data_IF_972471917745
#
_entry.id   IF_972471917745
#
_cell.length_a   1.000
_cell.length_b   1.000
_cell.length_c   1.000
_cell.angle_alpha   90.00
_cell.angle_beta   90.00
_cell.angle_gamma   90.00
#
_symmetry.space_group_name_H-M   'P 1'
#
loop_
_entity.id
_entity.type
_entity.pdbx_description
1 polymer ?
#
# COMPACT_ATOMS: atom_id res chain seq x y z
N UNK A 1 7.07 -16.30 -14.08
CA UNK A 1 7.33 -14.94 -13.67
C UNK A 1 8.52 -14.49 -13.41
N UNK A 2 8.40 -12.88 -13.73
CA UNK A 2 9.72 -12.17 -14.15
C UNK A 2 10.30 -12.59 -12.94
N UNK A 3 10.14 -12.71 -11.93
CA UNK A 3 10.73 -13.04 -10.54
C UNK A 3 11.83 -14.35 -10.32
N UNK A 4 11.68 -15.25 -11.52
CA UNK A 4 12.71 -16.09 -11.61
C UNK A 4 14.04 -15.63 -12.28
N UNK A 5 13.76 -14.66 -13.27
CA UNK A 5 14.81 -13.90 -13.51
C UNK A 5 15.58 -12.69 -13.35
N UNK A 6 14.29 -11.70 -12.84
CA UNK A 6 14.82 -11.00 -12.25
C UNK A 6 14.89 -10.03 -10.59
N UNK A 7 15.53 -9.93 -10.66
CA UNK A 7 15.91 -9.39 -8.98
C UNK A 7 16.52 -7.66 -9.05
N UNK A 8 15.49 -6.79 -8.19
CA UNK A 8 15.30 -5.41 -8.53
C UNK A 8 15.99 -4.84 -7.52
N UNK A 9 16.31 -3.96 -7.48
CA UNK A 9 17.94 -3.25 -6.90
C UNK A 9 16.99 -2.14 -6.16
N UNK A 10 16.83 -1.16 -6.69
CA UNK A 10 16.01 0.44 -6.49
C UNK A 10 15.49 0.69 -7.29
N UNK A 11 14.34 1.90 -7.17
CA UNK A 11 14.03 2.77 -7.64
C UNK A 11 13.85 4.10 -7.07
N UNK A 12 14.77 4.91 -8.35
CA UNK A 12 14.93 6.27 -7.96
C UNK A 12 13.77 6.89 -8.78
N UNK A 13 12.92 7.61 -8.50
CA UNK A 13 12.05 8.21 -8.97
C UNK A 13 11.40 9.43 -8.62
N UNK A 14 11.92 10.35 -9.61
CA UNK A 14 10.99 11.61 -9.76
C UNK A 14 10.12 12.31 -10.06
N UNK A 15 8.50 12.77 -9.68
CA UNK A 15 7.39 13.03 -10.16
C UNK A 15 7.44 14.19 -10.18
N UNK A 16 6.80 15.30 -11.13
CA UNK A 16 6.51 16.69 -11.08
C UNK A 16 4.93 16.59 -11.29
N UNK A 17 4.49 17.44 -10.42
CA UNK A 17 3.25 17.78 -10.46
C UNK A 17 2.24 18.89 -10.44
N UNK A 18 3.60 19.59 -11.43
CA UNK A 18 3.34 21.03 -11.82
C UNK A 18 2.98 21.61 -13.17
N UNK A 19 3.50 20.21 -13.70
CA UNK A 19 3.41 20.51 -15.18
C UNK A 19 2.25 20.50 -15.78
N UNK A 20 0.99 20.39 -15.12
CA UNK A 20 -0.60 20.89 -15.80
C UNK A 20 -1.68 19.92 -14.99
N UNK A 21 -2.90 20.54 -15.29
CA UNK A 21 -4.08 19.47 -14.85
C UNK A 21 -5.06 18.64 -15.01
N UNK A 22 -4.06 18.06 -16.13
CA UNK A 22 -4.60 16.75 -16.83
C UNK A 22 -3.77 15.52 -16.55
N UNK A 23 -2.60 16.22 -16.83
CA UNK A 23 -1.11 15.13 -16.98
C UNK A 23 0.09 15.58 -15.46
N UNK A 24 0.81 14.58 -15.43
CA UNK A 24 2.14 14.67 -14.60
C UNK A 24 3.10 14.34 -15.05
N UNK A 25 4.87 14.48 -14.80
CA UNK A 25 5.63 13.91 -15.19
C UNK A 25 6.23 13.08 -14.43
N UNK A 26 6.67 11.80 -15.11
CA UNK A 26 7.79 10.82 -14.07
C UNK A 26 8.79 10.67 -14.58
N UNK A 27 10.17 10.68 -14.29
CA UNK A 27 11.24 10.06 -14.20
C UNK A 27 11.64 8.64 -13.13
N UNK A 28 11.76 7.98 -14.00
CA UNK A 28 11.87 6.53 -13.41
C UNK A 28 13.48 6.02 -13.47
N UNK A 29 14.25 5.68 -12.42
CA UNK A 29 15.69 5.28 -12.57
C UNK A 29 15.49 3.60 -11.85
N UNK A 30 15.82 2.75 -12.30
CA UNK A 30 15.75 1.45 -12.43
C UNK A 30 16.79 0.49 -12.09
N UNK A 31 16.89 0.52 -11.12
CA UNK A 31 18.33 -1.08 -10.59
C UNK A 31 17.79 -2.21 -10.89
N UNK A 32 18.40 -3.09 -11.46
CA UNK A 32 17.66 -4.49 -11.30
C UNK A 32 19.36 -5.71 -12.26
N UNK A 33 19.01 -6.43 -11.45
CA UNK A 33 20.18 -7.54 -11.83
C UNK A 33 19.29 -8.66 -12.73
N UNK A 34 19.59 -9.24 -13.99
CA UNK A 34 18.84 -10.43 -14.61
C UNK A 34 20.08 -11.98 -14.31
N UNK A 35 19.24 -12.63 -13.63
CA UNK A 35 20.12 -13.91 -13.52
C UNK A 35 20.82 -14.57 -14.78
N UNK A 36 19.81 -14.11 -16.28
CA UNK A 36 20.14 -14.92 -17.30
C UNK A 36 20.62 -13.89 -18.41
N UNK A 37 21.91 -13.57 -18.64
CA UNK A 37 22.44 -13.08 -19.43
C UNK A 37 21.77 -12.98 -21.18
N UNK A 38 21.58 -11.84 -21.47
CA UNK A 38 20.91 -12.16 -22.87
C UNK A 38 19.63 -12.19 -23.01
N UNK A 39 18.66 -12.69 -21.81
CA UNK A 39 17.14 -12.86 -21.97
C UNK A 39 16.42 -11.69 -22.09
N UNK A 40 15.14 -11.68 -22.29
CA UNK A 40 13.99 -10.61 -22.35
C UNK A 40 13.18 -10.14 -21.08
N UNK A 41 12.69 -9.19 -20.95
CA UNK A 41 11.84 -9.24 -20.33
C UNK A 41 11.00 -7.63 -20.09
N UNK A 42 10.21 -7.40 -19.24
CA UNK A 42 9.22 -5.95 -19.33
C UNK A 42 9.45 -5.48 -18.04
N UNK A 43 9.05 -4.24 -18.05
CA UNK A 43 8.81 -3.39 -17.19
C UNK A 43 7.27 -3.03 -17.21
N UNK A 44 6.52 -2.74 -16.59
CA UNK A 44 4.91 -2.34 -16.68
C UNK A 44 4.96 -1.20 -16.74
N UNK A 45 4.42 0.00 -18.00
CA UNK A 45 4.58 1.40 -17.53
C UNK A 45 2.97 1.85 -18.99
N UNK A 46 2.16 2.67 -18.24
CA UNK A 46 0.83 2.91 -18.65
C UNK A 46 0.97 4.53 -18.98
N UNK A 47 1.59 5.21 -19.69
CA UNK A 47 1.67 6.46 -19.47
C UNK A 47 0.92 6.99 -21.32
N UNK A 48 0.81 8.65 -20.94
CA UNK A 48 0.10 9.24 -22.19
C UNK A 48 1.05 9.15 -23.36
N UNK A 49 2.15 9.14 -22.60
CA UNK A 49 3.47 9.73 -23.81
C UNK A 49 4.98 9.20 -22.90
N UNK A 50 5.88 8.33 -23.89
CA UNK A 50 6.95 8.07 -23.49
C UNK A 50 7.93 8.82 -24.14
N UNK A 51 8.47 10.06 -23.34
CA UNK A 51 9.34 11.05 -23.42
C UNK A 51 10.73 10.68 -24.34
N UNK A 52 11.29 9.44 -23.14
CA UNK A 52 12.71 8.81 -23.12
C UNK A 52 13.22 7.39 -22.31
N UNK A 53 13.78 6.97 -23.22
CA UNK A 53 13.97 5.48 -22.62
C UNK A 53 15.61 4.90 -22.71
N UNK A 54 16.07 4.93 -21.47
CA UNK A 54 18.06 4.54 -21.57
C UNK A 54 17.65 2.60 -21.08
N UNK A 55 18.45 2.18 -21.74
CA UNK A 55 18.81 0.87 -21.15
C UNK A 55 19.94 0.70 -21.27
N UNK A 56 21.00 0.75 -20.21
CA UNK A 56 22.51 0.66 -20.03
C UNK A 56 23.21 1.68 -20.35
N UNK A 57 22.54 2.72 -20.36
CA UNK A 57 23.45 4.05 -21.14
C UNK A 57 23.02 4.21 -22.65
N UNK A 58 22.36 3.09 -23.16
CA UNK A 58 21.85 3.15 -24.21
C UNK A 58 20.42 3.97 -24.65
N UNK A 59 20.46 5.04 -25.44
CA UNK A 59 18.84 5.40 -25.69
C UNK A 59 18.21 4.43 -26.65
N UNK A 60 17.21 4.29 -26.52
CA UNK A 60 16.29 2.91 -26.83
C UNK A 60 15.20 3.63 -27.05
N UNK A 61 15.04 4.95 -27.33
CA UNK A 61 13.34 5.56 -27.22
C UNK A 61 12.69 5.13 -28.50
N UNK A 62 13.16 5.37 -29.22
CA UNK A 62 12.19 4.47 -30.64
C UNK A 62 12.37 3.30 -30.84
N UNK A 63 12.84 2.38 -30.36
CA UNK A 63 13.26 0.80 -30.76
C UNK A 63 12.45 0.07 -29.29
N UNK A 64 11.97 0.45 -28.45
CA UNK A 64 11.21 -0.31 -27.39
C UNK A 64 9.34 0.22 -27.57
N UNK A 65 8.85 -0.94 -28.48
CA UNK A 65 7.05 -0.47 -28.26
C UNK A 65 6.69 -1.22 -27.02
N UNK A 66 6.25 0.37 -26.34
CA UNK A 66 5.24 0.12 -25.31
C UNK A 66 4.24 -0.34 -25.96
N UNK A 67 3.68 -2.07 -25.52
CA UNK A 67 2.26 -2.11 -26.18
C UNK A 67 1.49 -2.66 -25.07
N UNK A 68 0.47 -2.70 -24.71
CA UNK A 68 -0.38 -3.07 -23.78
C UNK A 68 -0.28 -2.71 -22.40
N UNK A 69 0.27 -1.58 -21.99
CA UNK A 69 1.02 -1.61 -20.74
C UNK A 69 2.23 -2.05 -20.59
N UNK A 70 3.13 -2.47 -21.10
CA UNK A 70 4.30 -3.05 -21.24
C UNK A 70 5.32 -2.29 -22.22
N UNK A 71 6.63 -2.00 -21.29
CA UNK A 71 7.83 -1.45 -22.14
C UNK A 71 8.71 -2.75 -22.33
N UNK A 72 8.75 -3.28 -23.36
CA UNK A 72 9.64 -5.05 -23.46
C UNK A 72 11.49 -4.50 -22.99
N UNK A 73 12.29 -5.22 -22.90
CA UNK A 73 13.62 -4.80 -22.40
C UNK A 73 13.95 -6.46 -22.94
N UNK A 74 15.12 -6.46 -23.90
CA UNK A 74 15.90 -7.20 -24.54
C UNK A 74 17.24 -7.42 -24.30
N UNK A 75 17.70 -7.71 -24.53
CA UNK A 75 19.89 -8.28 -24.21
C UNK A 75 20.16 -7.94 -23.55
N UNK A 76 19.26 -8.06 -21.93
CA UNK A 76 19.74 -7.72 -21.10
C UNK A 76 21.24 -8.32 -19.99
N UNK A 77 21.96 -7.29 -19.88
CA UNK A 77 23.08 -7.39 -18.93
C UNK A 77 23.02 -8.61 -17.95
N UNK A 78 24.06 -8.89 -16.88
CA UNK A 78 23.67 -9.21 -15.49
C UNK A 78 23.22 -8.19 -14.69
N UNK A 79 23.67 -7.31 -14.79
CA UNK A 79 23.54 -5.89 -14.37
C UNK A 79 22.62 -4.46 -15.25
N UNK A 80 21.86 -4.25 -14.83
CA UNK A 80 20.85 -3.33 -15.98
C UNK A 80 20.50 -1.81 -15.10
N UNK A 81 20.49 -0.93 -15.81
CA UNK A 81 19.65 0.35 -15.70
C UNK A 81 18.85 0.50 -16.71
N UNK A 82 17.60 0.95 -16.44
CA UNK A 82 16.97 1.23 -16.96
C UNK A 82 16.18 2.72 -16.74
N UNK A 83 16.56 3.63 -17.51
CA UNK A 83 15.23 5.07 -16.89
C UNK A 83 14.65 5.14 -17.67
N UNK A 84 13.29 5.77 -17.31
CA UNK A 84 12.56 5.89 -18.30
C UNK A 84 11.82 7.58 -17.78
N UNK A 85 11.48 8.21 -18.85
CA UNK A 85 11.07 9.46 -18.81
C UNK A 85 9.81 9.36 -19.41
N UNK A 86 8.32 9.66 -18.53
CA UNK A 86 6.72 9.65 -19.37
C UNK A 86 6.20 10.55 -18.77
N UNK A 87 4.78 10.86 -19.48
CA UNK A 87 3.94 11.15 -19.05
C UNK A 87 2.80 10.77 -18.71
N UNK A 88 2.01 11.15 -17.83
CA UNK A 88 1.20 10.32 -17.10
C UNK A 88 -0.48 11.06 -17.00
N UNK A 89 -1.88 10.61 -17.65
CA UNK A 89 -2.75 10.94 -16.80
C UNK A 89 -3.31 11.02 -15.42
N UNK A 90 -3.67 12.19 -14.77
CA UNK A 90 -4.21 11.59 -13.65
C UNK A 90 -5.60 11.07 -13.43
N UNK A 91 -5.84 10.21 -12.62
CA UNK A 91 -6.95 8.84 -12.97
C UNK A 91 -8.42 9.83 -12.63
N UNK A 92 -9.63 9.28 -13.43
CA UNK A 92 -10.32 9.57 -12.81
C UNK A 92 -11.26 8.50 -11.87
N UNK A 93 -10.91 7.68 -12.28
CA UNK A 93 -11.26 6.52 -11.96
C UNK A 93 -10.39 5.13 -11.41
N UNK A 94 -10.31 4.19 -10.50
CA UNK A 94 -9.74 2.99 -10.39
C UNK A 94 -8.17 3.16 -9.54
N UNK A 95 -7.43 3.02 -10.24
CA UNK A 95 -5.47 3.22 -9.64
C UNK A 95 -5.02 4.27 -10.64
N UNK A 96 -3.79 4.92 -10.20
CA UNK A 96 -3.26 5.78 -10.48
C UNK A 96 -2.92 6.92 -9.48
N UNK A 97 -2.53 7.84 -9.81
CA UNK A 97 -2.56 9.34 -9.66
C UNK A 97 -3.54 10.14 -9.77
N UNK A 98 -4.46 10.51 -8.80
CA UNK A 98 -5.17 11.76 -8.67
C UNK A 98 -5.21 13.09 -8.70
N UNK A 99 -6.01 13.75 -9.12
CA UNK A 99 -5.96 15.38 -9.10
C UNK A 99 -7.39 15.67 -8.59
N UNK A 100 -7.59 16.39 -7.55
CA UNK A 100 -8.62 17.04 -7.06
C UNK A 100 -8.46 18.50 -7.30
N UNK A 101 -9.73 19.16 -7.57
CA UNK A 101 -9.28 20.97 -7.27
C UNK A 101 -8.69 21.21 -8.52
N UNK A 102 -8.48 22.60 -8.67
CA UNK A 102 -7.05 22.96 -9.48
C UNK A 102 -7.87 23.60 -10.15
N UNK A 103 -8.92 25.12 -10.00
CA UNK A 103 -9.43 26.08 -10.72
C UNK A 103 -7.97 27.33 -10.17
N UNK A 104 -8.16 28.63 -10.56
CA UNK A 104 -6.96 29.38 -10.48
C UNK A 104 -6.82 29.71 -9.15
N UNK A 105 -8.14 29.74 -8.32
CA UNK A 105 -7.68 30.15 -6.52
C UNK A 105 -8.60 28.61 -5.94
N UNK A 106 -8.80 27.15 -6.64
CA UNK A 106 -8.81 26.27 -5.71
C UNK A 106 -7.96 25.63 -4.77
N UNK A 107 -7.74 25.68 -3.45
CA UNK A 107 -7.16 24.50 -2.93
C UNK A 107 -7.30 23.32 -3.65
N UNK A 108 -6.56 22.46 -4.39
CA UNK A 108 -6.54 21.30 -4.91
C UNK A 108 -5.52 20.07 -4.02
N UNK A 109 -5.49 19.12 -4.53
CA UNK A 109 -4.86 18.19 -3.94
C UNK A 109 -4.62 16.60 -4.77
N UNK A 110 -3.57 16.19 -4.75
CA UNK A 110 -2.88 15.22 -5.64
C UNK A 110 -2.47 13.98 -4.40
N UNK A 111 -3.04 12.76 -4.76
CA UNK A 111 -2.82 11.61 -4.35
C UNK A 111 -2.75 10.45 -4.83
N UNK A 112 -2.08 9.35 -4.32
CA UNK A 112 -1.43 7.86 -5.23
C UNK A 112 -2.86 7.14 -4.54
N UNK A 113 -3.55 6.14 -5.74
CA UNK A 113 -3.94 4.54 -5.45
C UNK A 113 -3.19 3.77 -6.27
N UNK A 114 -2.28 3.68 -6.23
CA UNK A 114 -0.78 2.79 -6.65
C UNK A 114 -1.67 1.13 -6.70
N UNK A 115 -2.47 0.66 -5.73
CA UNK A 115 -3.03 -0.35 -5.32
C UNK A 115 -2.60 -1.36 -7.20
N UNK A 116 -2.71 -3.09 -6.56
CA UNK A 116 -2.31 -4.03 -7.35
C UNK A 116 -2.47 -3.19 -8.69
N UNK A 117 -1.85 -3.44 -9.80
CA UNK A 117 -1.56 -3.42 -11.28
C UNK A 117 -1.46 -1.83 -11.17
N UNK A 118 -1.50 -0.60 -10.33
CA UNK A 118 -1.28 0.30 -10.73
C UNK A 118 -0.44 1.32 -10.62
N UNK A 119 0.66 1.03 -10.14
CA UNK A 119 1.78 1.67 -9.85
C UNK A 119 2.21 2.16 -11.05
N UNK A 120 2.08 1.36 -12.44
CA UNK A 120 2.23 1.34 -13.66
C UNK A 120 1.71 2.72 -14.27
N UNK A 121 0.77 3.30 -13.87
CA UNK A 121 0.17 4.44 -14.30
C UNK A 121 0.79 5.27 -13.52
N UNK A 122 1.80 5.34 -12.64
CA UNK A 122 2.45 6.50 -12.08
C UNK A 122 3.62 6.49 -12.19
N UNK A 123 4.34 5.69 -12.71
CA UNK A 123 6.13 4.96 -13.24
C UNK A 123 6.33 4.15 -13.40
N UNK A 124 7.42 3.92 -14.47
CA UNK A 124 8.12 2.85 -14.57
C UNK A 124 8.34 1.49 -13.92
N UNK A 125 7.95 0.25 -13.45
CA UNK A 125 8.17 -0.71 -12.91
C UNK A 125 8.03 -2.05 -13.09
N UNK A 126 8.45 -2.77 -12.14
CA UNK A 126 7.91 -4.51 -12.12
C UNK A 126 7.21 -4.11 -11.20
N UNK A 127 5.80 -4.20 -11.93
CA UNK A 127 4.97 -4.08 -10.86
C UNK A 127 4.05 -5.88 -10.70
N UNK A 128 4.67 -6.39 -9.18
CA UNK A 128 4.45 -7.61 -9.14
C UNK A 128 4.58 -7.96 -7.54
N UNK A 129 3.82 -8.31 -6.60
CA UNK A 129 4.19 -8.20 -5.34
C UNK A 129 5.73 -9.04 -4.82
N UNK A 130 6.09 -10.06 -5.57
CA UNK A 130 7.28 -10.26 -5.43
C UNK A 130 8.74 -9.72 -5.60
N UNK A 131 8.42 -8.49 -6.74
CA UNK A 131 9.32 -7.61 -7.25
C UNK A 131 9.42 -6.46 -6.56
N UNK A 132 9.92 -6.48 -5.13
CA UNK A 132 10.42 -5.69 -3.91
C UNK A 132 11.40 -5.01 -4.16
N UNK A 133 11.52 -3.29 -4.13
CA UNK A 133 13.20 -2.86 -3.78
C UNK A 133 12.90 -1.86 -3.10
N UNK A 134 13.91 -0.70 -2.52
CA UNK A 134 13.86 0.17 -2.07
C UNK A 134 13.01 1.41 -3.32
N UNK A 135 12.55 2.12 -2.78
CA UNK A 135 12.04 3.15 -3.19
C UNK A 135 12.33 4.59 -2.66
N UNK A 136 12.87 5.42 -3.41
CA UNK A 136 14.09 6.56 -3.10
C UNK A 136 13.39 7.54 -4.18
N UNK A 137 12.19 8.73 -3.19
CA UNK A 137 11.32 9.54 -4.14
C UNK A 137 11.60 10.70 -3.72
N UNK A 138 12.07 11.51 -5.00
CA UNK A 138 11.63 13.22 -5.28
C UNK A 138 10.37 13.53 -5.83
N UNK A 139 10.03 14.85 -5.85
CA UNK A 139 8.61 15.19 -5.99
C UNK A 139 8.94 16.99 -5.81
N UNK A 140 8.65 17.17 -7.39
CA UNK A 140 8.56 19.06 -7.35
C UNK A 140 6.67 19.11 -7.54
N UNK A 141 6.40 19.88 -6.59
CA UNK A 141 5.07 20.18 -6.25
C UNK A 141 4.98 21.74 -6.07
N UNK A 142 4.13 22.42 -6.71
CA UNK A 142 3.58 23.55 -6.92
C UNK A 142 3.62 24.03 -5.15
N UNK A 143 4.02 25.65 -5.30
CA UNK A 143 4.93 26.53 -4.35
C UNK A 143 3.79 26.89 -3.01
N UNK A 144 4.16 26.47 -2.33
CA UNK A 144 3.14 26.81 -0.99
C UNK A 144 2.49 25.18 -0.68
N UNK A 145 3.05 24.21 -1.74
CA UNK A 145 2.33 22.95 -1.03
C UNK A 145 3.02 22.12 -0.50
N UNK A 146 2.66 21.53 0.41
CA UNK A 146 2.46 20.19 1.53
C UNK A 146 2.51 19.37 0.57
N UNK A 147 4.00 17.91 1.37
CA UNK A 147 4.07 16.51 0.52
C UNK A 147 4.55 15.72 1.45
N UNK A 148 3.67 14.51 1.76
CA UNK A 148 3.61 13.39 2.06
C UNK A 148 3.75 12.30 1.40
N UNK A 149 4.61 11.10 1.89
CA UNK A 149 5.09 9.58 1.18
C UNK A 149 4.70 8.35 2.07
N UNK A 150 5.39 7.62 1.74
CA UNK A 150 5.59 6.09 2.40
C UNK A 150 6.27 6.75 3.58
N UNK A 151 7.49 7.56 3.50
CA UNK A 151 8.60 7.34 4.58
C UNK A 151 9.06 9.04 4.73
N UNK A 152 9.68 9.05 5.79
CA UNK A 152 10.10 10.28 6.54
C UNK A 152 10.70 11.24 5.17
N UNK A 153 10.10 12.57 5.45
CA UNK A 153 10.85 13.73 4.52
C UNK A 153 12.10 14.06 4.90
N UNK A 154 13.39 14.28 4.00
CA UNK A 154 14.81 14.34 4.55
C UNK A 154 15.49 15.97 3.69
N UNK A 155 14.03 16.49 2.42
CA UNK A 155 14.54 18.16 2.43
C UNK A 155 13.15 18.70 1.43
N UNK A 156 13.06 19.55 1.98
CA UNK A 156 11.70 20.17 1.42
C UNK A 156 12.26 21.88 0.80
N UNK A 157 11.53 22.35 -0.25
CA UNK A 157 11.63 23.68 -0.67
C UNK A 157 11.77 24.87 0.59
N UNK A 158 12.14 25.99 0.22
CA UNK A 158 12.12 27.49 1.53
C UNK A 158 10.59 27.78 1.46
N UNK A 159 10.44 27.69 2.47
CA UNK A 159 8.71 28.49 3.17
C UNK A 159 8.24 29.40 1.82
N UNK A 160 6.92 28.63 0.53
CA UNK A 160 7.12 29.92 -0.25
C UNK A 160 7.32 29.66 -1.79
N UNK A 161 8.71 29.00 -1.56
CA UNK A 161 9.49 28.85 -2.72
C UNK A 161 9.38 27.50 -3.75
N UNK A 162 9.51 27.73 -5.03
CA UNK A 162 10.22 26.28 -5.96
C UNK A 162 10.53 25.41 -5.70
N UNK A 163 10.83 24.01 -6.10
CA UNK A 163 12.08 23.04 -5.38
C UNK A 163 11.49 21.73 -5.23
N UNK A 164 12.42 21.03 -4.96
CA UNK A 164 12.11 19.49 -4.85
C UNK A 164 12.37 19.42 -3.47
N UNK A 165 10.96 18.53 -3.14
CA UNK A 165 10.58 17.55 -1.43
C UNK A 165 11.29 16.50 -1.67
N UNK A 166 11.99 15.91 -0.78
CA UNK A 166 12.94 14.55 -1.00
C UNK A 166 12.69 13.63 0.43
N UNK A 167 12.25 12.41 0.16
CA UNK A 167 11.88 11.72 1.27
C UNK A 167 13.16 10.21 1.34
N UNK A 168 13.38 10.00 2.31
CA UNK A 168 13.80 8.92 2.95
C UNK A 168 13.82 7.57 1.73
N UNK A 169 14.49 6.36 1.65
CA UNK A 169 14.35 5.50 0.77
C UNK A 169 13.53 4.43 1.76
N UNK A 170 12.93 3.62 1.31
CA UNK A 170 12.14 2.98 1.84
C UNK A 170 12.82 1.46 1.99
N UNK A 171 12.44 0.78 3.26
CA UNK A 171 12.72 -0.89 2.84
C UNK A 171 12.09 -1.32 1.31
N UNK A 172 12.66 -2.40 1.28
CA UNK A 172 12.23 -2.99 0.23
C UNK A 172 10.30 -3.07 -0.28
N UNK A 173 9.98 -2.12 -0.60
CA UNK A 173 8.15 -2.38 -0.95
C UNK A 173 8.15 -2.68 -2.35
N UNK A 174 7.11 -3.67 -2.65
CA UNK A 174 6.42 -3.86 -4.23
C UNK A 174 5.55 -2.78 -4.82
N UNK A 175 5.45 -2.17 -6.00
CA UNK A 175 5.49 -0.92 -6.52
C UNK A 175 3.87 -0.60 -5.89
N UNK A 176 3.18 -1.35 -6.07
CA UNK A 176 1.70 -1.69 -5.70
C UNK A 176 1.34 -0.72 -4.14
N UNK A 177 2.52 -1.07 -3.39
CA UNK A 177 2.67 -0.23 -1.96
C UNK A 177 3.16 1.26 -1.78
N UNK A 178 3.42 1.75 -3.23
CA UNK A 178 3.70 2.89 -3.25
C UNK A 178 2.79 4.08 -2.89
N UNK A 179 3.12 5.53 -2.34
CA UNK A 179 2.29 6.22 -1.16
C UNK A 179 2.79 7.58 -1.62
N UNK A 180 1.80 8.57 -2.23
CA UNK A 180 2.08 9.70 -1.86
C UNK A 180 1.11 11.19 -1.97
N UNK A 181 1.11 11.62 -1.27
CA UNK A 181 -0.13 12.96 -1.06
C UNK A 181 0.64 14.34 -1.14
N UNK A 182 -0.24 15.34 -2.09
CA UNK A 182 0.46 16.92 -1.59
C UNK A 182 -0.74 17.44 -1.70
N UNK A 183 -0.60 19.20 -1.16
CA UNK A 183 -1.95 19.65 -0.79
C UNK A 183 -1.18 20.92 -0.60
N UNK A 184 -1.91 22.40 -1.01
CA UNK A 184 -1.79 23.46 -0.27
C UNK A 184 -1.61 23.64 1.19
N UNK A 185 -2.53 23.36 2.22
CA UNK A 185 -2.58 23.68 3.18
C UNK A 185 -3.75 22.62 3.98
N UNK A 186 -3.08 21.32 4.10
CA UNK A 186 -4.13 20.52 5.33
C UNK A 186 -4.14 20.53 6.71
N UNK A 187 -5.52 20.38 6.99
CA UNK A 187 -5.65 20.72 8.24
C UNK A 187 -5.26 19.20 8.97
N UNK A 188 -4.37 19.65 10.23
CA UNK A 188 -3.60 18.44 10.71
C UNK A 188 -3.69 18.29 11.88
N UNK A 189 -3.63 17.18 12.37
CA UNK A 189 -3.57 16.59 13.91
C UNK A 189 -2.21 16.07 14.20
N UNK A 190 -1.45 15.91 14.85
CA UNK A 190 0.11 15.60 15.03
C UNK A 190 -0.20 14.90 16.97
N UNK A 191 0.30 13.87 16.75
CA UNK A 191 0.45 12.88 17.80
C UNK A 191 1.49 11.84 17.81
N UNK A 192 1.60 11.06 19.07
CA UNK A 192 2.52 10.37 18.84
C UNK A 192 1.59 8.94 19.19
N UNK A 193 1.46 7.70 18.52
CA UNK A 193 0.66 6.66 18.59
C UNK A 193 1.75 5.48 19.62
N UNK A 194 2.84 5.35 19.41
CA UNK A 194 3.48 3.96 20.12
C UNK A 194 4.78 4.74 20.62
N UNK A 195 4.79 4.23 21.98
CA UNK A 195 5.68 4.34 23.05
C UNK A 195 6.85 3.71 22.93
N UNK A 196 7.56 4.01 22.05
CA UNK A 196 8.74 3.12 21.48
C UNK A 196 9.92 4.18 21.24
N UNK A 197 11.38 3.93 21.28
CA UNK A 197 12.20 4.35 21.41
C UNK A 197 13.12 4.58 19.45
N UNK A 198 12.99 4.77 18.69
CA UNK A 198 12.26 5.93 18.90
C UNK A 198 10.98 6.48 18.51
N UNK A 199 10.20 7.14 18.97
CA UNK A 199 8.13 6.68 18.92
C UNK A 199 8.12 7.10 17.47
N UNK A 200 6.93 6.68 17.59
CA UNK A 200 6.16 6.60 16.28
C UNK A 200 5.00 7.96 16.29
N UNK A 201 5.34 8.62 15.31
CA UNK A 201 4.83 9.80 15.35
C UNK A 201 3.85 9.72 14.05
N UNK A 202 2.84 10.27 14.48
CA UNK A 202 1.05 10.43 13.83
C UNK A 202 0.82 11.18 13.42
N UNK A 203 0.29 11.56 11.92
CA UNK A 203 -0.06 12.49 11.49
C UNK A 203 -1.19 12.27 10.78
N UNK A 204 -2.65 12.91 11.03
CA UNK A 204 -3.61 13.09 10.65
C UNK A 204 -3.80 13.83 9.71
N UNK A 205 -4.07 13.94 8.45
CA UNK A 205 -4.65 14.86 7.47
C UNK A 205 -5.57 14.67 6.76
N UNK A 206 -6.92 16.38 6.88
CA UNK A 206 -7.67 16.10 5.64
C UNK A 206 -7.15 17.44 5.11
N UNK A 207 -7.87 16.41 3.76
CA UNK A 207 -7.44 17.74 2.45
C UNK A 207 -8.68 18.69 2.36
N UNK A 208 -9.76 18.16 3.02
CA UNK A 208 -11.33 18.15 2.67
C UNK A 208 -11.05 19.69 3.90
N UNK A 209 -12.08 20.71 3.14
CA UNK A 209 -12.51 21.78 4.20
C UNK A 209 -13.83 21.53 4.89
N UNK A 210 -13.63 20.35 5.72
CA UNK A 210 -14.69 20.48 6.51
C UNK A 210 -15.07 21.20 7.76
N UNK A 211 -15.74 21.83 7.56
CA UNK A 211 -15.96 23.24 8.33
C UNK A 211 -16.15 22.62 10.31
N UNK A 212 -15.75 21.23 10.48
CA UNK A 212 -15.85 20.69 11.67
C UNK A 212 -14.70 20.10 12.11
N UNK A 213 -14.51 20.90 13.70
CA UNK A 213 -12.88 20.63 14.22
C UNK A 213 -12.96 18.98 14.37
N UNK A 214 -11.54 18.70 13.75
CA UNK A 214 -11.04 17.29 14.01
C UNK A 214 -11.01 16.65 15.48
N UNK A 215 -11.85 15.71 16.29
CA UNK A 215 -11.58 15.58 17.10
C UNK A 215 -10.08 14.72 17.52
N UNK A 216 -8.62 15.48 17.86
CA UNK A 216 -7.59 14.91 18.16
C UNK A 216 -7.74 13.99 18.38
N UNK A 217 -8.52 13.88 20.01
CA UNK A 217 -8.31 13.02 21.17
C UNK A 217 -8.94 11.53 21.17
N UNK A 218 -10.13 12.10 20.37
CA UNK A 218 -10.82 10.55 19.51
C UNK A 218 -9.93 9.76 18.64
N UNK A 219 -9.58 10.46 17.51
CA UNK A 219 -8.49 10.38 16.12
C UNK A 219 -7.22 9.28 16.99
N UNK A 220 -6.83 10.35 17.81
CA UNK A 220 -5.31 9.30 18.55
C UNK A 220 -5.07 7.93 18.81
N UNK A 221 -6.38 8.17 19.77
CA UNK A 221 -6.92 7.09 20.69
C UNK A 221 -7.30 5.64 19.45
N UNK A 222 -8.62 5.91 18.64
CA UNK A 222 -8.66 5.14 17.23
C UNK A 222 -7.70 4.41 16.78
N UNK A 223 -6.12 5.21 16.84
CA UNK A 223 -5.66 4.51 16.54
C UNK A 223 -4.50 4.01 17.33
N UNK A 224 -3.94 4.54 17.84
CA UNK A 224 -3.31 3.93 19.28
C UNK A 224 -3.73 2.67 20.07
N UNK A 225 -5.05 2.45 20.06
CA UNK A 225 -5.56 1.20 20.79
C UNK A 225 -5.10 0.20 19.85
N UNK A 226 -5.67 -0.06 18.11
CA UNK A 226 -4.79 -1.31 17.60
C UNK A 226 -3.89 -1.05 17.60
N UNK A 227 -2.81 -0.30 17.04
CA UNK A 227 -1.80 -0.06 17.19
C UNK A 227 -0.92 -1.14 18.40
N UNK A 228 -1.23 -0.53 19.25
CA UNK A 228 -0.44 -1.43 20.76
C UNK A 228 -0.90 -2.56 20.89
N UNK A 229 -2.43 -2.91 20.78
CA UNK A 229 -3.27 -4.39 20.42
C UNK A 229 -2.10 -5.60 19.47
N UNK A 230 -2.01 -4.74 18.48
CA UNK A 230 -1.31 -5.98 17.13
C UNK A 230 0.20 -6.10 17.68
N UNK A 231 0.86 -5.21 17.93
CA UNK A 231 1.82 -4.99 18.33
C UNK A 231 2.35 -5.87 19.58
N UNK A 232 1.42 -5.98 20.42
CA UNK A 232 1.43 -7.12 21.75
C UNK A 232 1.02 -8.02 21.25
N UNK A 233 -0.17 -8.45 20.79
CA UNK A 233 -0.27 -9.76 20.37
C UNK A 233 0.60 -10.61 19.17
N UNK A 234 1.75 -9.86 18.19
CA UNK A 234 2.16 -10.15 17.51
C UNK A 234 3.27 -10.70 17.78
N UNK A 235 3.71 -9.36 19.25
CA UNK A 235 5.18 -9.55 19.49
C UNK A 235 6.25 -9.07 18.31
N UNK A 236 5.89 -8.40 17.70
CA UNK A 236 6.28 -7.22 16.75
C UNK A 236 5.68 -6.13 16.70
N UNK A 237 6.61 -4.90 16.91
CA UNK A 237 6.24 -3.52 17.12
C UNK A 237 5.55 -3.12 15.92
N UNK A 238 5.28 -1.94 15.74
CA UNK A 238 4.98 -1.31 14.41
C UNK A 238 6.10 -1.07 13.30
N UNK A 239 5.87 -1.19 12.29
CA UNK A 239 7.65 -1.75 12.04
C UNK A 239 7.65 -0.48 11.32
N UNK A 240 7.31 1.00 10.98
CA UNK A 240 7.22 1.96 10.17
C UNK A 240 7.95 3.35 11.05
N UNK A 241 8.62 4.12 10.40
CA UNK A 241 9.12 5.28 11.36
C UNK A 241 7.96 5.92 11.82
N UNK A 242 7.08 6.26 11.06
CA UNK A 242 5.97 6.92 11.28
C UNK A 242 4.83 6.58 10.95
N UNK A 243 3.50 6.72 10.98
CA UNK A 243 1.99 6.70 10.23
C UNK A 243 1.11 7.78 10.37
N UNK A 244 1.00 8.42 8.90
CA UNK A 244 0.30 9.20 8.44
C UNK A 244 -1.27 8.42 8.22
N UNK A 245 -1.94 9.29 8.15
CA UNK A 245 -3.68 8.94 7.89
C UNK A 245 -3.78 10.45 7.18
N UNK A 246 -4.22 10.28 5.52
CA UNK A 246 -4.66 11.13 4.87
C UNK A 246 -6.04 10.96 4.41
N UNK A 247 -6.91 12.00 4.66
CA UNK A 247 -8.26 11.74 4.49
C UNK A 247 -8.50 12.54 3.27
N UNK A 248 -8.95 12.30 2.33
CA UNK A 248 -8.90 12.94 0.59
C UNK A 248 -10.47 12.95 -0.18
N UNK A 249 -10.79 13.60 -0.91
CA UNK A 249 -12.03 13.64 -1.17
C UNK A 249 -11.75 13.25 -2.24
N UNK A 250 -13.46 11.88 -2.80
CA UNK A 250 -13.25 11.03 -3.52
C UNK A 250 -12.60 10.03 -3.70
N UNK A 251 -12.10 9.33 -2.85
CA UNK A 251 -11.36 8.02 -3.40
C UNK A 251 -12.22 6.91 -3.58
N UNK A 252 -11.53 6.45 -4.65
CA UNK A 252 -12.42 5.32 -5.16
C UNK A 252 -12.77 3.91 -4.56
N UNK A 253 -12.44 4.06 -3.35
CA UNK A 253 -12.66 2.82 -2.21
C UNK A 253 -13.09 3.60 -0.45
N UNK A 254 -12.84 2.75 0.51
CA UNK A 254 -12.89 3.34 1.71
C UNK A 254 -11.23 3.66 2.01
N UNK A 255 -10.43 3.20 1.72
CA UNK A 255 -8.83 3.54 2.29
C UNK A 255 -7.92 2.43 1.46
N UNK A 256 -6.82 2.92 1.04
CA UNK A 256 -5.62 1.97 1.01
C UNK A 256 -4.98 2.32 1.61
N UNK A 257 -4.06 1.41 2.42
CA UNK A 257 -2.89 1.42 3.75
C UNK A 257 -1.84 1.16 3.30
N UNK A 258 -0.73 1.42 2.22
CA UNK A 258 0.82 0.99 2.38
C UNK A 258 1.48 1.84 3.17
N UNK A 259 2.52 1.43 3.27
CA UNK A 259 3.37 1.34 4.59
C UNK A 259 3.42 2.88 5.22
N UNK A 260 3.55 3.23 6.23
CA UNK A 260 3.86 4.76 6.78
C UNK A 260 2.97 5.79 6.23
N UNK A 261 1.93 5.71 5.43
CA UNK A 261 0.99 6.83 4.52
C UNK A 261 -0.43 5.96 4.20
N UNK A 262 -1.57 5.84 5.08
CA UNK A 262 -2.53 5.31 4.59
C UNK A 262 -3.69 6.56 3.51
N UNK A 263 -4.66 6.57 2.92
CA UNK A 263 -5.25 7.36 2.30
C UNK A 263 -6.94 7.05 2.62
N UNK A 264 -7.12 7.19 2.66
CA UNK A 264 -8.92 7.04 3.25
C UNK A 264 -9.99 8.53 3.06
N UNK A 265 -11.37 7.61 2.72
CA UNK A 265 -12.10 8.81 2.38
C UNK A 265 -12.40 9.99 3.16
N UNK A 266 -12.68 11.01 3.22
CA UNK A 266 -12.94 12.18 3.61
C UNK A 266 -14.29 11.83 4.44
N UNK A 267 -15.56 11.48 4.05
CA UNK A 267 -16.40 11.10 4.36
C UNK A 267 -16.54 10.16 5.62
N UNK A 268 -15.42 9.32 6.03
CA UNK A 268 -15.15 8.82 6.95
C UNK A 268 -15.30 9.29 8.26
N UNK A 269 -14.60 10.87 7.98
CA UNK A 269 -15.06 11.79 9.23
C UNK A 269 -16.35 12.60 9.65
N UNK A 270 -17.58 11.93 8.78
CA UNK A 270 -18.52 12.86 8.67
C UNK A 270 -19.62 11.62 9.34
N UNK A 271 -20.34 10.97 10.73
CA UNK A 271 -21.00 10.11 11.13
C UNK A 271 -22.09 10.42 10.11
N UNK A 272 -23.17 9.46 9.99
CA UNK A 272 -24.08 9.47 9.16
C UNK A 272 -25.27 8.05 10.01
N UNK A 273 -26.76 8.31 9.50
CA UNK A 273 -27.38 7.47 9.93
C UNK A 273 -26.95 6.16 9.89
N UNK A 274 -26.04 6.30 8.66
CA UNK A 274 -25.75 4.43 8.23
C UNK A 274 -24.52 4.01 8.38
N UNK A 275 -23.63 5.26 9.27
CA UNK A 275 -22.29 4.89 9.66
C UNK A 275 -22.27 5.73 11.19
N UNK A 276 -22.53 4.40 11.84
CA UNK A 276 -22.56 5.26 13.46
C UNK A 276 -20.32 5.52 13.53
N UNK A 277 -20.67 6.03 14.77
CA UNK A 277 -19.08 6.32 14.96
C UNK A 277 -17.92 5.21 15.30
N UNK A 278 -18.62 4.62 15.60
CA UNK A 278 -17.75 3.02 15.62
C UNK A 278 -17.50 2.85 14.16
N UNK A 279 -17.94 2.69 13.50
CA UNK A 279 -17.31 2.38 11.50
C UNK A 279 -15.81 3.02 11.29
N UNK A 280 -16.02 4.55 11.45
CA UNK A 280 -14.67 4.67 11.51
C UNK A 280 -13.56 3.87 12.50
N UNK A 281 -13.39 3.40 13.59
CA UNK A 281 -12.84 2.65 14.36
C UNK A 281 -12.70 1.71 13.77
N UNK A 282 -13.55 0.81 13.06
CA UNK A 282 -13.43 -0.44 12.05
C UNK A 282 -12.56 0.02 11.34
N UNK A 283 -13.00 0.55 10.35
CA UNK A 283 -12.13 0.99 9.48
C UNK A 283 -10.88 1.20 9.66
N UNK A 284 -10.24 2.33 10.18
CA UNK A 284 -9.04 2.12 10.87
C UNK A 284 -8.50 1.55 11.59
N UNK A 285 -8.92 0.21 12.47
CA UNK A 285 -8.08 -1.14 13.23
C UNK A 285 -7.88 -1.85 11.46
N UNK A 286 -8.73 -1.93 10.52
CA UNK A 286 -8.74 -2.69 9.52
C UNK A 286 -7.17 -2.37 9.01
N UNK A 287 -7.33 -0.79 8.21
CA UNK A 287 -6.36 -0.24 7.21
C UNK A 287 -4.72 -0.11 8.42
N UNK A 288 -4.85 -0.23 9.75
CA UNK A 288 -3.72 -0.35 10.76
C UNK A 288 -3.24 -1.56 10.82
N UNK A 289 -3.93 -2.91 10.57
CA UNK A 289 -3.22 -3.97 10.65
C UNK A 289 -2.45 -4.38 9.56
N UNK A 290 -2.64 -3.80 8.34
CA UNK A 290 -1.96 -3.67 6.80
C UNK A 290 -0.80 -3.25 6.84
N UNK A 291 -0.42 -2.94 8.04
CA UNK A 291 1.48 -2.16 8.56
C UNK A 291 1.93 -3.34 8.79
N UNK A 292 1.97 -4.90 9.31
CA UNK A 292 1.89 -6.21 9.59
C UNK A 292 1.55 -6.97 8.16
N UNK A 293 0.69 -7.18 7.98
CA UNK A 293 -0.26 -7.72 6.82
C UNK A 293 -0.30 -6.88 5.39
N UNK A 294 0.65 -7.65 4.57
CA UNK A 294 0.79 -6.28 3.48
C UNK A 294 1.87 -5.63 3.28
N UNK A 295 2.27 -5.33 4.06
CA UNK A 295 2.87 -4.34 4.98
C UNK A 295 4.74 -4.77 5.12
N UNK A 296 4.63 -5.46 6.43
CA UNK A 296 5.94 -6.26 6.62
C UNK A 296 6.25 -7.36 5.95
N UNK A 297 5.14 -8.26 6.32
CA UNK A 297 5.02 -9.49 5.19
C UNK A 297 3.66 -9.53 4.51
N UNK A 298 4.16 -9.82 2.95
CA UNK A 298 3.59 -9.82 1.91
C UNK A 298 3.41 -11.14 1.46
N UNK A 299 2.62 -11.22 0.62
CA UNK A 299 2.29 -12.70 -0.04
C UNK A 299 3.01 -12.30 -2.02
N UNK A 300 3.24 -13.69 -2.34
CA UNK A 300 3.71 -13.65 -3.22
C UNK A 300 3.13 -13.49 -4.33
N UNK A 301 1.75 -14.47 -4.39
CA UNK A 301 0.86 -14.46 -5.74
C UNK A 301 0.03 -13.32 -5.78
N UNK A 302 -0.16 -12.59 -6.58
CA UNK A 302 -1.97 -11.73 -6.12
C UNK A 302 -2.68 -12.81 -6.24
N UNK A 303 -3.09 -13.77 -6.59
CA UNK A 303 -4.00 -14.79 -6.35
C UNK A 303 -4.16 -15.24 -4.60
N UNK A 304 -3.53 -14.96 -3.75
CA UNK A 304 -3.29 -15.15 -2.78
C UNK A 304 -3.62 -14.01 -1.47
N UNK A 305 -3.76 -12.62 -2.35
CA UNK A 305 -4.21 -11.60 -1.63
C UNK A 305 -5.04 -11.61 -1.10
N UNK A 306 -6.01 -12.74 -0.79
CA UNK A 306 -7.24 -12.49 0.03
C UNK A 306 -6.76 -12.89 1.13
N UNK A 307 -5.85 -13.21 1.55
CA UNK A 307 -5.13 -13.68 2.58
C UNK A 307 -4.66 -12.66 3.58
N UNK A 308 -4.32 -12.10 3.15
CA UNK A 308 -3.79 -10.82 3.28
C UNK A 308 -5.14 -9.90 4.13
N UNK A 309 -6.19 -9.97 3.24
CA UNK A 309 -7.10 -8.99 3.74
C UNK A 309 -8.06 -9.53 4.79
N UNK A 310 -8.06 -10.96 4.70
CA UNK A 310 -8.51 -11.79 5.71
C UNK A 310 -7.44 -11.58 7.18
N UNK A 311 -6.53 -11.88 7.03
CA UNK A 311 -5.32 -11.84 8.28
C UNK A 311 -6.17 -10.24 8.70
N UNK A 312 -6.08 -9.70 7.85
CA UNK A 312 -5.77 -7.88 8.45
C UNK A 312 -7.32 -7.66 9.17
N UNK A 313 -8.67 -7.87 8.46
CA UNK A 313 -10.07 -8.48 8.95
C UNK A 313 -10.20 -9.42 10.49
N UNK A 314 -9.32 -10.34 10.28
CA UNK A 314 -9.04 -11.11 11.68
C UNK A 314 -9.02 -10.28 12.76
N UNK A 315 -7.76 -9.90 12.33
CA UNK A 315 -6.91 -9.25 13.42
C UNK A 315 -7.37 -7.98 14.00
N UNK A 316 -8.01 -7.32 13.11
CA UNK A 316 -8.96 -5.76 13.62
C UNK A 316 -10.15 -6.29 14.24
N UNK A 317 -10.83 -7.31 13.88
CA UNK A 317 -11.60 -7.39 14.82
C UNK A 317 -11.95 -8.52 16.23
N UNK A 318 -10.29 -9.14 16.06
CA UNK A 318 -9.82 -9.65 17.29
C UNK A 318 -9.63 -8.26 18.36
N UNK A 319 -8.70 -7.49 17.55
CA UNK A 319 -8.09 -6.14 18.49
C UNK A 319 -9.97 -5.13 18.99
N UNK A 320 -10.67 -5.00 18.54
CA UNK A 320 -11.49 -4.24 18.49
C UNK A 320 -12.65 -4.89 19.56
N UNK A 321 -12.82 -6.54 19.63
CA UNK A 321 -13.02 -6.90 20.73
C UNK A 321 -12.59 -6.82 21.82
N UNK A 322 -11.17 -7.18 22.13
CA UNK A 322 -10.30 -6.88 23.21
C UNK A 322 -10.58 -5.45 23.80
N UNK A 323 -10.61 -4.45 22.69
CA UNK A 323 -9.95 -3.02 23.00
C UNK A 323 -10.88 -2.28 23.26
N UNK A 324 -12.13 -2.33 23.05
CA UNK A 324 -13.47 -1.76 23.22
C UNK A 324 -14.70 -3.08 23.47
N UNK A 325 -14.75 -3.41 24.56
CA UNK A 325 -15.45 -3.79 25.42
C UNK A 325 -17.34 -3.19 25.51
N UNK A 326 -17.97 -4.09 24.64
CA UNK A 326 -19.73 -3.88 24.50
C UNK A 326 -19.95 -3.84 22.47
N UNK A 327 -18.66 -3.60 22.12
CA UNK A 327 -18.70 -4.13 20.27
C UNK A 327 -18.84 -5.73 20.14
N UNK A 328 -19.93 -5.86 18.66
CA UNK A 328 -20.05 -7.35 18.66
C UNK A 328 -19.48 -7.02 16.88
N UNK A 329 -17.68 -6.93 16.99
CA UNK A 329 -17.44 -7.08 15.71
C UNK A 329 -17.70 -8.24 14.65
N UNK A 330 -17.96 -9.27 15.36
CA UNK A 330 -18.21 -10.95 14.41
C UNK A 330 -19.28 -10.79 14.60
N UNK A 331 -20.64 -10.18 14.98
CA UNK A 331 -21.92 -10.30 15.25
C UNK A 331 -22.43 -9.65 13.78
N UNK A 332 -22.00 -8.55 12.96
CA UNK A 332 -22.22 -7.32 11.56
C UNK A 332 -22.23 -8.38 10.39
N UNK A 333 -23.01 -9.30 10.30
CA UNK A 333 -23.43 -10.04 8.88
C UNK A 333 -24.19 -8.73 8.36
N UNK A 334 -24.67 -7.60 8.88
CA UNK A 334 -25.37 -6.65 8.92
C UNK A 334 -24.66 -5.43 7.63
N UNK A 335 -25.05 -5.77 7.01
CA UNK A 335 -24.72 -4.81 5.40
C UNK A 335 -24.62 -3.35 5.28
N UNK A 336 -24.41 -2.97 6.91
CA UNK A 336 -23.46 -1.44 6.36
C UNK A 336 -22.08 -1.61 7.10
N UNK A 337 -21.31 -2.08 7.75
CA UNK A 337 -20.13 -1.65 8.93
C UNK A 337 -18.80 -2.50 7.61
N UNK A 338 -18.55 -3.06 6.52
CA UNK A 338 -17.42 -3.21 5.96
C UNK A 338 -18.22 -3.34 4.59
N UNK A 339 -17.29 -3.40 3.28
CA UNK A 339 -17.82 -3.32 2.07
C UNK A 339 -18.06 -4.31 1.19
N UNK A 340 -17.66 -5.70 2.10
CA UNK A 340 -16.89 -6.69 1.51
C UNK A 340 -17.94 -8.35 2.06
N UNK A 341 -19.11 -9.06 1.75
CA UNK A 341 -18.75 -10.07 2.33
C UNK A 341 -17.89 -10.94 2.29
N UNK A 342 -16.75 -11.02 1.13
CA UNK A 342 -15.95 -11.90 0.92
C UNK A 342 -14.68 -11.42 1.79
N UNK A 343 -14.58 -10.42 2.68
CA UNK A 343 -13.78 -10.23 3.86
C UNK A 343 -14.06 -10.88 5.09
N UNK A 344 -15.32 -10.62 4.86
CA UNK A 344 -15.94 -11.00 7.01
C UNK A 344 -15.81 -12.70 6.05
N UNK A 345 -16.07 -13.27 5.55
CA UNK A 345 -16.14 -14.99 4.97
C UNK A 345 -14.72 -15.51 5.46
N UNK A 346 -13.30 -14.67 4.59
CA UNK A 346 -12.08 -15.32 4.33
C UNK A 346 -12.22 -14.98 5.77
N UNK A 347 -11.68 -14.18 6.67
CA UNK A 347 -11.90 -13.74 8.37
C UNK A 347 -12.43 -14.74 9.36
N UNK A 348 -13.99 -15.46 8.44
CA UNK A 348 -14.05 -16.74 9.31
C UNK A 348 -13.57 -17.48 9.26
N UNK A 349 -12.72 -17.80 8.25
CA UNK A 349 -11.41 -19.19 8.01
C UNK A 349 -10.85 -19.22 8.97
N UNK A 350 -10.06 -17.79 9.22
CA UNK A 350 -9.11 -17.88 10.37
C UNK A 350 -9.66 -18.04 11.61
N UNK A 351 -11.09 -17.44 11.68
CA UNK A 351 -11.96 -17.98 13.36
C UNK A 351 -12.11 -19.31 13.46
N UNK A 352 -12.36 -20.26 12.59
CA UNK A 352 -12.32 -21.36 12.79
C UNK A 352 -10.82 -21.91 12.55
N UNK A 353 -9.75 -21.77 12.55
CA UNK A 353 -8.46 -22.03 12.57
C UNK A 353 -8.27 -21.94 13.98
N UNK A 354 -8.43 -20.53 14.81
CA UNK A 354 -8.17 -20.04 15.95
C UNK A 354 -9.13 -21.00 16.99
N UNK A 355 -10.57 -21.61 16.42
CA UNK A 355 -11.23 -22.93 17.16
C UNK A 355 -10.12 -23.90 17.39
N UNK A 356 -9.38 -24.10 16.24
CA UNK A 356 -8.81 -25.62 15.79
C UNK A 356 -7.35 -25.44 16.90
N UNK A 357 -6.73 -24.40 16.78
CA UNK A 357 -5.53 -24.42 17.07
C UNK A 357 -5.12 -23.59 18.44
N UNK A 358 -6.27 -22.63 18.73
CA UNK A 358 -6.26 -21.63 19.68
C UNK A 358 -5.30 -20.05 19.50
N UNK A 359 -5.67 -18.82 19.45
CA UNK A 359 -5.23 -18.00 19.49
C UNK A 359 -3.75 -17.93 19.77
N UNK A 360 -3.06 -17.90 20.59
CA UNK A 360 -1.92 -18.30 21.24
C UNK A 360 -1.37 -18.97 19.95
N UNK A 361 -1.40 -19.77 19.34
CA UNK A 361 -0.32 -20.97 18.60
C UNK A 361 -0.98 -20.45 16.96
N UNK A 362 -2.05 -19.81 16.86
CA UNK A 362 -2.29 -18.38 15.62
C UNK A 362 -1.24 -17.75 15.32
N UNK A 363 -1.76 -16.63 16.64
CA UNK A 363 -0.33 -15.16 16.76
C UNK A 363 0.80 -15.55 16.72
N UNK A 364 1.47 -16.56 17.34
CA UNK A 364 2.89 -17.41 17.28
C UNK A 364 3.23 -17.90 16.30
N UNK A 365 2.31 -18.37 15.19
CA UNK A 365 2.91 -19.07 13.54
C UNK A 365 2.90 -17.33 13.28
N UNK A 366 2.37 -16.41 13.15
CA UNK A 366 2.29 -15.03 12.70
C UNK A 366 3.48 -14.42 13.04
N UNK A 367 3.90 -14.29 14.11
CA UNK A 367 4.82 -13.53 14.26
C UNK A 367 6.62 -13.84 14.37
N UNK A 368 6.10 -15.64 14.41
CA UNK A 368 7.67 -16.07 13.67
C UNK A 368 7.49 -15.83 12.01
N UNK A 369 6.91 -15.56 11.27
CA UNK A 369 7.12 -15.71 9.72
C UNK A 369 7.31 -14.17 9.89
N UNK A 370 6.60 -13.49 10.30
CA UNK A 370 7.44 -11.64 10.24
C UNK A 370 8.56 -11.41 10.60
N UNK A 371 8.95 -12.39 12.34
CA UNK A 371 10.56 -12.59 11.81
C UNK A 371 11.28 -12.97 11.28
N UNK A 372 10.82 -13.90 10.38
CA UNK A 372 11.73 -14.19 9.41
C UNK A 372 12.12 -14.09 8.30
N UNK A 373 11.11 -13.08 7.96
CA UNK A 373 10.58 -12.79 6.83
C UNK A 373 10.26 -10.94 6.59
N UNK A 374 10.72 -10.46 7.51
CA UNK A 374 10.68 -9.50 7.12
C UNK A 374 10.73 -8.72 5.85
N UNK A 375 9.80 -7.35 5.70
CA UNK A 375 9.87 -6.30 4.31
C UNK A 375 9.92 -7.52 3.46
N UNK A 376 9.26 -9.38 3.14
CA UNK A 376 9.74 -9.67 2.01
C UNK A 376 8.13 -10.53 2.50
N UNK A 377 8.07 -11.21 1.02
CA UNK A 377 6.96 -12.65 0.35
C UNK A 377 6.91 -13.51 0.91
N UNK A 378 5.68 -14.06 1.28
CA UNK A 378 5.76 -15.70 1.88
C UNK A 378 4.53 -16.39 0.70
N UNK A 379 4.37 -17.31 1.01
CA UNK A 379 3.46 -18.08 0.53
C UNK A 379 2.26 -18.86 1.09
N UNK A 380 1.53 -18.64 0.61
CA UNK A 380 0.05 -19.92 1.58
C UNK A 380 0.60 -20.92 2.22
N UNK A 381 1.52 -21.80 1.55
CA UNK A 381 2.07 -22.79 2.44
C UNK A 381 3.24 -22.21 3.34
N UNK A 382 3.84 -20.87 3.40
CA UNK A 382 4.53 -20.87 4.32
C UNK A 382 3.99 -20.71 5.62
N UNK A 383 2.68 -19.96 5.41
CA UNK A 383 1.72 -19.31 6.46
C UNK A 383 1.40 -20.90 7.31
N UNK A 384 0.57 -21.84 6.43
CA UNK A 384 -0.13 -23.63 6.55
C UNK A 384 1.55 -23.75 7.37
N UNK A 385 2.43 -23.89 7.47
CA UNK A 385 3.06 -24.40 7.90
C UNK A 385 3.97 -24.24 9.16
N UNK A 386 3.94 -22.63 9.66
CA UNK A 386 4.10 -21.84 10.72
C UNK A 386 3.27 -22.53 11.46
N UNK A 387 2.06 -22.16 11.22
CA UNK A 387 0.62 -22.59 12.16
C UNK A 387 0.49 -23.92 12.55
N UNK A 388 1.32 -24.99 11.41
CA UNK A 388 1.82 -26.20 12.50
C UNK A 388 2.09 -26.33 13.34
N UNK A 389 3.62 -25.80 12.88
CA UNK A 389 5.06 -25.65 13.44
C UNK A 389 4.10 -25.20 15.13
N UNK A 390 3.56 -23.85 15.26
CA UNK A 390 3.61 -23.59 16.50
C UNK A 390 2.01 -23.84 17.31
N UNK A 391 0.89 -24.46 16.64
CA UNK A 391 0.39 -25.56 17.23
C UNK A 391 0.03 -27.32 17.45
N UNK A 392 1.32 -27.67 16.88
CA UNK A 392 1.66 -28.92 16.78
C UNK A 392 0.80 -29.75 16.07
N UNK A 393 -0.20 -29.23 15.50
CA UNK A 393 -0.99 -30.17 14.31
C UNK A 393 -0.67 -30.09 12.73
N UNK A 394 -1.03 -30.94 12.61
CA UNK A 394 -1.07 -30.91 10.78
C UNK A 394 -1.99 -30.30 10.00
N UNK A 395 -2.21 -29.22 10.07
CA UNK A 395 -2.96 -28.38 8.91
C UNK A 395 -3.14 -28.11 7.35
N UNK A 396 -2.21 -29.37 6.51
CA UNK A 396 -2.49 -29.69 5.14
C UNK A 396 -3.85 -29.84 4.54
N UNK A 397 -4.48 -30.79 5.40
CA UNK A 397 -5.58 -31.38 5.06
C UNK A 397 -6.33 -30.02 5.19
N UNK A 398 -6.52 -29.16 6.69
CA UNK A 398 -7.43 -28.45 6.54
C UNK A 398 -6.93 -26.70 5.42
N UNK A 399 -6.23 -26.97 5.02
CA UNK A 399 -5.90 -25.84 3.89
C UNK A 399 -6.39 -26.43 2.94
N UNK A 400 -6.16 -27.75 2.57
CA UNK A 400 -6.56 -28.07 0.84
C UNK A 400 -8.19 -27.89 0.75
N UNK A 401 -8.58 -28.27 2.16
CA UNK A 401 -10.43 -28.08 2.17
C UNK A 401 -11.28 -26.48 2.14
N UNK A 402 -10.26 -26.00 3.00
CA UNK A 402 -10.91 -24.74 3.30
C UNK A 402 -10.30 -23.28 2.55
N UNK A 403 -9.35 -23.61 2.27
CA UNK A 403 -8.72 -22.52 1.20
C UNK A 403 -8.73 -22.48 -0.62
N UNK A 404 -9.59 -22.33 -1.15
CA UNK A 404 -9.66 -22.49 -2.71
C UNK A 404 -8.29 -22.75 -3.05
N UNK A 405 -8.23 -23.27 -4.11
CA UNK A 405 -7.01 -23.81 -5.23
C UNK A 405 -6.95 -22.68 -5.90
N UNK A 406 -5.64 -21.81 -5.98
CA UNK A 406 -5.43 -20.90 -7.10
C UNK A 406 -6.43 -21.14 -8.38
N UNK A 407 -7.31 -20.36 -8.72
CA UNK A 407 -8.39 -20.76 -9.97
C UNK A 407 -7.33 -20.78 -11.02
N UNK A 408 -7.17 -21.66 -12.08
CA UNK A 408 -6.07 -21.46 -13.33
C UNK A 408 -6.82 -20.62 -13.88
N UNK A 409 -5.68 -19.49 -14.53
CA UNK A 409 -6.04 -18.52 -15.57
C UNK A 409 -7.22 -18.28 -16.19
N UNK A 410 -8.16 -18.05 -16.35
CA UNK A 410 -9.03 -17.87 -17.29
C UNK A 410 -8.08 -16.83 -17.98
N UNK A 411 -8.04 -17.53 -19.55
CA UNK A 411 -7.47 -16.50 -20.33
C UNK A 411 -8.29 -15.76 -20.71
N UNK A 412 -8.24 -14.58 -20.66
CA UNK A 412 -8.60 -13.15 -21.10
C UNK A 412 -8.77 -13.06 -22.62
N UNK A 413 -8.86 -14.36 -23.35
CA UNK A 413 -8.94 -14.45 -25.05
C UNK A 413 -10.64 -14.65 -24.74
N UNK A 414 -11.51 -13.63 -25.31
CA UNK A 414 -12.30 -13.52 -25.70
C UNK A 414 -13.63 -12.36 -25.41
N UNK A 415 -13.66 -10.98 -25.06
CA UNK A 415 -14.17 -10.22 -26.37
C UNK A 415 -13.56 -9.09 -27.14
N UNK A 416 -13.77 -9.21 -28.51
CA UNK A 416 -13.94 -8.01 -29.19
C UNK A 416 -14.37 -7.12 -28.96
#
# INVERSE_FOLDING_TARGET
>A
MRSSIIDVVSYDLLLDVTVGAETFWSRTELSFCCRREGARAFADLRPVEVRRVVLNGADVTGHHLHREGRLELTNLARENTLVVEAEFAYAETGTGLYRFGGGENASGCVYSNANLGGAARIFSCFDQPDLRAPITLAVRAPAGWRCRANYPMVARPADGGEGVWRFTSTPPLAPYQFAFCASPEPVAVLGSVVDRDPPVMLTIWTLAASGDPLDADMLTELVRRPLRYYADALGVPYPYPKCDLVFVPRFPGLAFSPPGLATLQDQLLKPSENRPALYLGCVLAHELAHAWFGGLLDLRHEDDMWLQEALATYTSRTALEETQPGTTPWASHTSASLPDHAYAKNAALLRQLEELIGRPALMNGLAALMRRYSHATISRDDLVRSWSQSSGEDLRSWAETLIPAPQPEESQAAAD
#
